data_IF_255903121376
#
_entry.id   IF_255903121376
#
_cell.length_a   1.000
_cell.length_b   1.000
_cell.length_c   1.000
_cell.angle_alpha   90.00
_cell.angle_beta   90.00
_cell.angle_gamma   90.00
#
_symmetry.space_group_name_H-M   'P 1'
#
loop_
_entity.id
_entity.type
_entity.pdbx_description
1 polymer ?
#
# COMPACT_ATOMS: atom_id res chain seq x y z
N UNK A 1 -7.94 -15.94 -18.75
CA UNK A 1 -6.91 -14.78 -18.20
C UNK A 1 -6.44 -15.86 -16.91
N UNK A 2 -5.27 -16.35 -15.87
CA UNK A 2 -5.12 -17.06 -15.06
C UNK A 2 -4.23 -15.82 -13.98
N UNK A 3 -4.19 -16.08 -12.68
CA UNK A 3 -3.73 -15.60 -11.67
C UNK A 3 -3.26 -16.74 -10.87
N UNK A 4 -2.23 -15.97 -10.82
CA UNK A 4 -1.66 -17.21 -9.15
C UNK A 4 -0.98 -16.51 -8.66
N UNK A 5 -1.31 -16.48 -7.01
CA UNK A 5 -0.49 -15.47 -5.97
C UNK A 5 -0.16 -16.50 -4.94
N UNK A 6 1.04 -16.53 -4.44
CA UNK A 6 1.97 -17.23 -3.87
C UNK A 6 2.51 -16.27 -2.66
N UNK A 7 2.28 -16.60 -1.67
CA UNK A 7 2.89 -15.92 -0.05
C UNK A 7 4.08 -16.74 0.68
N UNK A 8 5.00 -15.87 1.04
CA UNK A 8 6.17 -16.41 2.01
C UNK A 8 6.23 -15.32 2.90
N UNK A 9 5.96 -16.12 4.54
CA UNK A 9 5.86 -15.37 5.67
C UNK A 9 6.99 -13.82 5.94
N UNK A 10 6.68 -13.15 6.30
CA UNK A 10 7.71 -12.08 6.22
C UNK A 10 9.08 -12.08 7.54
N UNK A 11 9.59 -10.98 8.20
CA UNK A 11 10.65 -10.85 8.93
C UNK A 11 10.02 -9.86 9.88
N UNK A 12 9.33 -10.02 10.77
CA UNK A 12 8.69 -8.80 11.84
C UNK A 12 9.86 -7.51 12.48
N UNK A 13 11.06 -8.28 12.49
CA UNK A 13 12.34 -7.47 13.19
C UNK A 13 12.83 -6.80 12.49
N UNK A 14 12.67 -6.53 10.89
CA UNK A 14 12.96 -6.17 10.30
C UNK A 14 11.88 -4.84 9.10
N UNK A 15 10.63 -4.84 9.65
CA UNK A 15 9.45 -4.02 9.27
C UNK A 15 8.99 -4.76 7.81
N UNK A 16 9.42 -6.20 7.90
CA UNK A 16 8.92 -6.51 6.36
C UNK A 16 7.48 -7.63 6.77
N UNK A 17 6.10 -7.32 6.63
CA UNK A 17 5.05 -7.78 7.10
C UNK A 17 5.06 -9.61 6.23
N UNK A 18 5.33 -9.71 5.08
CA UNK A 18 5.20 -11.06 4.34
C UNK A 18 6.13 -10.26 2.76
N UNK A 19 6.15 -11.65 2.44
CA UNK A 19 6.73 -11.54 0.78
C UNK A 19 5.53 -12.24 -0.35
N UNK A 20 5.41 -12.26 -1.50
CA UNK A 20 4.35 -12.75 -2.41
C UNK A 20 4.87 -12.73 -3.92
N UNK A 21 4.51 -13.34 -4.55
CA UNK A 21 4.70 -13.25 -5.94
C UNK A 21 3.41 -13.53 -6.62
N UNK A 22 3.54 -12.97 -7.45
CA UNK A 22 2.01 -12.72 -8.35
C UNK A 22 2.36 -13.02 -9.73
N UNK A 23 1.60 -14.22 -10.84
CA UNK A 23 1.84 -14.40 -12.59
C UNK A 23 0.09 -14.02 -12.97
N UNK A 24 0.40 -13.59 -13.89
CA UNK A 24 -0.78 -12.72 -14.62
C UNK A 24 -0.68 -13.78 -15.91
N UNK A 25 -1.16 -14.82 -16.54
CA UNK A 25 -0.78 -15.49 -17.62
C UNK A 25 -2.26 -15.26 -18.13
N UNK A 26 -2.00 -14.57 -20.17
CA UNK A 26 -3.01 -14.20 -20.84
C UNK A 26 -2.61 -14.12 -22.01
N UNK A 27 -3.52 -13.29 -22.90
CA UNK A 27 -2.95 -13.02 -24.23
C UNK A 27 -2.21 -11.85 -24.23
N UNK A 28 -1.21 -11.37 -24.95
CA UNK A 28 -0.52 -10.36 -24.79
C UNK A 28 -1.27 -8.80 -24.71
N UNK A 29 -1.64 -8.31 -23.68
CA UNK A 29 -2.65 -7.06 -23.65
C UNK A 29 -1.98 -6.26 -22.68
N UNK A 30 -2.66 -5.01 -23.15
CA UNK A 30 -2.04 -3.83 -21.84
C UNK A 30 -3.65 -3.75 -20.77
N UNK A 31 -3.14 -3.87 -19.67
CA UNK A 31 -4.64 -4.07 -18.92
C UNK A 31 -3.99 -2.57 -17.69
N UNK A 32 -5.19 -2.48 -17.04
CA UNK A 32 -4.91 -1.08 -16.03
C UNK A 32 -5.65 -1.50 -14.90
N UNK A 33 -5.15 -1.23 -13.66
CA UNK A 33 -5.85 -1.70 -12.49
C UNK A 33 -6.06 -0.21 -11.54
N UNK A 34 -7.20 -0.03 -10.09
CA UNK A 34 -6.90 1.25 -9.16
C UNK A 34 -6.43 0.36 -8.23
N UNK A 35 -5.63 1.45 -8.01
CA UNK A 35 -4.68 1.11 -6.84
C UNK A 35 -5.32 2.33 -5.65
N UNK A 36 -6.01 1.77 -4.22
CA UNK A 36 -6.31 2.78 -3.54
C UNK A 36 -5.13 3.13 -2.35
N UNK A 37 -5.48 3.70 -1.46
CA UNK A 37 -4.59 4.66 -0.60
C UNK A 37 -3.88 3.39 -0.02
N UNK A 38 -3.29 2.68 0.99
CA UNK A 38 -2.75 2.06 1.75
C UNK A 38 -1.96 2.76 3.18
N UNK A 39 -1.77 2.23 4.25
CA UNK A 39 -0.43 1.99 5.48
C UNK A 39 0.56 1.14 5.43
N UNK A 40 0.78 0.65 3.77
CA UNK A 40 2.10 -0.19 3.75
C UNK A 40 3.08 0.65 2.64
N UNK A 41 4.15 -0.05 2.60
CA UNK A 41 5.43 0.38 1.89
C UNK A 41 5.09 -0.87 1.07
N UNK A 42 5.27 -1.09 -0.27
CA UNK A 42 5.11 -2.41 -1.08
C UNK A 42 6.48 -2.33 -2.03
N UNK A 43 7.78 -2.97 -1.84
CA UNK A 43 8.67 -3.21 -2.65
C UNK A 43 8.43 -4.25 -4.09
N UNK A 44 8.63 -3.64 -4.75
CA UNK A 44 7.69 -4.54 -6.31
C UNK A 44 8.78 -4.78 -7.27
N UNK A 45 9.56 -6.17 -7.32
CA UNK A 45 10.72 -6.57 -8.76
C UNK A 45 9.44 -7.04 -9.71
N UNK A 46 9.28 -6.58 -11.01
CA UNK A 46 9.02 -7.06 -12.05
C UNK A 46 9.92 -7.52 -12.89
N UNK A 47 9.80 -9.38 -12.81
CA UNK A 47 10.15 -10.24 -13.44
C UNK A 47 10.50 -10.57 -14.84
N UNK A 48 9.27 -10.53 -15.35
CA UNK A 48 8.64 -10.49 -16.70
C UNK A 48 7.55 -9.37 -16.71
N UNK A 49 7.01 -8.68 -18.19
CA UNK A 49 5.83 -7.65 -18.27
C UNK A 49 6.32 -6.42 -18.07
N UNK A 50 5.82 -5.73 -17.93
CA UNK A 50 6.12 -3.93 -18.26
C UNK A 50 5.30 -3.51 -17.00
N UNK A 51 5.24 -2.48 -15.93
CA UNK A 51 4.66 -1.74 -15.25
C UNK A 51 4.60 -0.45 -15.53
N UNK A 52 3.64 0.21 -15.40
CA UNK A 52 3.33 1.88 -15.78
C UNK A 52 2.63 2.48 -14.83
N UNK A 53 2.75 3.92 -14.19
CA UNK A 53 1.89 4.21 -13.25
C UNK A 53 1.07 5.59 -13.51
N UNK A 54 -0.44 5.94 -13.29
CA UNK A 54 -0.69 7.65 -13.53
C UNK A 54 -1.36 7.88 -12.44
N UNK A 55 -1.11 9.05 -12.16
CA UNK A 55 -1.61 9.35 -10.68
C UNK A 55 -3.05 9.94 -10.90
N UNK A 56 -3.35 10.23 -11.89
CA UNK A 56 -5.15 10.85 -12.32
C UNK A 56 -5.12 9.82 -13.98
N UNK A 57 -6.10 10.15 -14.30
CA UNK A 57 -6.62 9.65 -15.29
C UNK A 57 -6.69 10.65 -16.53
N UNK A 58 -5.94 11.55 -16.08
CA UNK A 58 -5.61 13.10 -17.35
C UNK A 58 -4.37 12.42 -17.63
N UNK A 59 -3.21 12.40 -16.65
CA UNK A 59 -1.54 12.01 -16.99
C UNK A 59 -1.56 10.45 -17.98
N UNK A 60 -0.78 10.83 -18.66
CA UNK A 60 -0.06 9.58 -19.39
C UNK A 60 0.75 8.89 -18.41
N UNK A 61 0.65 7.12 -18.78
CA UNK A 61 1.08 6.76 -17.46
C UNK A 61 2.61 6.50 -17.49
N UNK A 62 3.48 6.61 -16.76
CA UNK A 62 4.75 6.89 -16.83
C UNK A 62 4.86 5.42 -16.37
N UNK A 63 6.36 5.06 -17.37
CA UNK A 63 6.68 3.36 -16.54
C UNK A 63 8.09 3.27 -15.54
N UNK A 64 7.34 2.17 -14.34
CA UNK A 64 8.04 2.19 -13.87
C UNK A 64 9.56 1.48 -14.00
N UNK A 65 9.97 1.59 -12.95
CA UNK A 65 11.68 0.91 -13.23
C UNK A 65 11.58 -0.54 -12.60
N UNK A 66 12.19 -1.37 -13.06
CA UNK A 66 11.87 -3.06 -12.70
C UNK A 66 12.00 -3.34 -10.94
N UNK A 67 12.69 -2.49 -10.62
CA UNK A 67 12.79 -2.47 -8.93
C UNK A 67 12.29 -1.69 -8.42
N UNK A 68 11.34 -1.19 -7.57
CA UNK A 68 10.44 0.13 -7.06
C UNK A 68 9.97 0.29 -6.40
N UNK A 69 9.71 1.32 -4.98
CA UNK A 69 9.24 1.00 -3.80
C UNK A 69 8.00 2.56 -3.92
N UNK A 70 6.79 1.42 -4.25
CA UNK A 70 5.89 2.25 -3.76
C UNK A 70 5.46 2.91 -2.27
N UNK A 71 5.78 4.33 -1.99
CA UNK A 71 5.92 4.88 -0.85
C UNK A 71 3.72 5.14 -0.44
N UNK A 72 3.84 5.73 0.71
CA UNK A 72 2.24 5.84 0.86
C UNK A 72 1.49 6.79 -0.19
N UNK A 73 0.32 6.64 -0.56
CA UNK A 73 -0.17 7.32 -1.59
C UNK A 73 -1.45 7.65 -0.64
N UNK A 74 -2.01 9.26 -0.95
CA UNK A 74 -3.34 9.57 -0.23
C UNK A 74 -4.45 9.84 -0.95
N UNK A 75 -4.37 9.52 -1.86
CA UNK A 75 -5.29 9.34 -3.39
C UNK A 75 -5.01 7.51 -4.29
N UNK A 76 -6.14 7.34 -4.46
CA UNK A 76 -6.12 6.42 -5.66
C UNK A 76 -5.17 6.45 -6.90
N UNK A 77 -4.89 5.81 -7.49
CA UNK A 77 -3.72 6.00 -8.93
C UNK A 77 -3.98 4.66 -9.44
N UNK A 78 -3.62 5.05 -10.84
CA UNK A 78 -4.13 3.70 -11.96
C UNK A 78 -2.33 2.82 -12.15
N UNK A 79 -2.01 1.45 -12.19
CA UNK A 79 -1.13 0.90 -12.41
C UNK A 79 -1.44 0.40 -14.12
N UNK A 80 -0.99 0.31 -15.07
CA UNK A 80 -0.95 -0.13 -16.52
C UNK A 80 0.20 -1.00 -16.53
N UNK A 81 -0.51 -2.60 -17.47
CA UNK A 81 0.46 -3.53 -17.31
C UNK A 81 0.45 -4.64 -18.19
N UNK A 82 1.62 -5.11 -18.51
CA UNK A 82 1.21 -6.01 -19.78
C UNK A 82 1.62 -7.11 -19.50
N UNK A 83 0.54 -8.19 -20.26
CA UNK A 83 0.66 -9.73 -20.00
C UNK A 83 2.11 -10.20 -20.76
N UNK A 84 2.20 -11.56 -20.85
CA UNK A 84 2.41 -11.85 -19.29
C UNK A 84 3.01 -11.51 -18.39
N UNK A 85 2.41 -10.94 -17.46
CA UNK A 85 3.38 -10.47 -16.17
C UNK A 85 3.71 -11.12 -14.95
N UNK A 86 5.06 -11.24 -14.26
CA UNK A 86 5.67 -12.23 -13.19
C UNK A 86 5.68 -10.84 -12.23
N UNK A 87 5.38 -10.95 -11.61
CA UNK A 87 5.65 -9.93 -10.25
C UNK A 87 6.50 -10.63 -8.99
N UNK A 88 7.16 -10.28 -8.22
CA UNK A 88 7.64 -10.14 -6.84
C UNK A 88 7.50 -9.37 -6.01
N UNK A 89 6.77 -9.01 -4.60
CA UNK A 89 6.94 -8.22 -3.69
C UNK A 89 7.45 -8.41 -2.07
N UNK A 90 7.45 -7.00 -1.59
CA UNK A 90 7.18 -7.42 -0.06
C UNK A 90 6.67 -6.11 0.66
N UNK A 91 5.84 -6.44 1.28
CA UNK A 91 4.86 -5.18 2.02
C UNK A 91 5.95 -5.95 3.18
N UNK A 92 6.07 -3.69 3.78
CA UNK A 92 6.22 -3.88 4.69
C UNK A 92 5.43 -2.76 5.55
N UNK A 93 5.48 -2.85 7.04
CA UNK A 93 4.87 -2.04 7.99
C UNK A 93 5.34 -0.53 7.40
N UNK A 94 4.21 0.41 8.23
CA UNK A 94 4.74 1.41 8.08
C UNK A 94 5.76 2.26 9.11
N UNK A 95 6.25 1.29 9.99
CA UNK A 95 8.06 1.65 11.09
C UNK A 95 9.07 1.46 10.20
N UNK A 96 8.96 1.01 8.61
CA UNK A 96 10.14 0.82 7.79
C UNK A 96 10.79 2.50 7.20
N UNK A 97 9.80 3.32 7.48
CA UNK A 97 9.83 4.68 7.15
C UNK A 97 11.05 5.56 8.15
N UNK A 98 10.55 4.94 9.39
CA UNK A 98 11.68 5.19 10.96
C UNK A 98 12.65 4.57 10.53
N UNK A 99 12.75 3.66 10.12
CA UNK A 99 13.97 2.94 10.11
C UNK A 99 14.92 2.74 8.65
N UNK A 100 14.47 3.60 7.65
CA UNK A 100 15.97 3.35 6.56
C UNK A 100 15.76 4.67 6.53
N UNK A 101 16.98 5.27 5.76
CA UNK A 101 18.21 5.71 5.57
C UNK A 101 17.37 7.08 4.21
N UNK A 102 16.84 6.61 3.44
CA UNK A 102 16.27 8.17 2.80
C UNK A 102 15.20 8.35 3.59
N UNK A 103 14.81 9.54 3.30
CA UNK A 103 13.48 10.30 2.80
C UNK A 103 12.48 9.38 1.77
N UNK A 104 10.85 9.34 2.33
CA UNK A 104 10.09 8.45 1.64
C UNK A 104 9.16 9.18 1.24
N UNK A 105 9.77 10.26 0.49
CA UNK A 105 8.17 11.10 -0.40
C UNK A 105 6.80 10.02 -0.09
N UNK A 106 5.86 10.77 0.44
CA UNK A 106 4.47 10.31 -0.09
C UNK A 106 4.06 10.17 -1.86
N UNK A 107 3.40 9.35 -2.24
CA UNK A 107 2.50 9.41 -3.77
C UNK A 107 3.78 8.99 -4.66
N UNK A 108 4.72 8.40 -4.33
CA UNK A 108 5.75 8.42 -5.44
C UNK A 108 5.83 6.61 -5.52
N UNK A 109 6.76 6.15 -6.63
CA UNK A 109 7.66 4.93 -7.26
C UNK A 109 8.97 4.93 -7.45
N UNK A 110 9.56 4.65 -5.96
CA UNK A 110 11.33 5.00 -5.89
C UNK A 110 11.91 3.90 -6.63
N UNK A 111 12.88 4.19 -7.39
CA UNK A 111 13.61 3.27 -7.78
C UNK A 111 14.74 2.69 -6.73
N UNK A 112 14.99 1.58 -6.73
CA UNK A 112 15.67 1.19 -6.21
C UNK A 112 16.53 -0.06 -6.55
N UNK A 113 17.69 -0.47 -6.32
CA UNK A 113 18.71 -1.37 -6.60
C UNK A 113 19.32 -2.34 -5.62
N UNK A 114 18.04 -2.92 -4.47
CA UNK A 114 18.46 -3.82 -3.62
C UNK A 114 18.43 -4.90 -3.88
N UNK A 115 17.76 -5.81 -4.99
CA UNK A 115 17.95 -6.97 -5.45
C UNK A 115 19.35 -7.13 -6.90
N UNK A 116 20.29 -7.48 -6.84
CA UNK A 116 21.58 -7.60 -7.49
C UNK A 116 21.56 -8.68 -8.77
N UNK A 117 20.60 -9.55 -8.25
CA UNK A 117 20.69 -11.24 -9.38
C UNK A 117 18.78 -11.28 -9.45
N UNK A 118 19.16 -12.09 -11.09
CA UNK A 118 17.81 -12.23 -11.82
C UNK A 118 16.88 -13.24 -10.52
N UNK A 119 15.90 -12.96 -9.84
CA UNK A 119 14.98 -13.23 -8.97
C UNK A 119 14.32 -14.64 -9.53
N UNK A 120 14.52 -15.98 -9.31
CA UNK A 120 13.97 -17.41 -9.68
C UNK A 120 12.65 -17.79 -8.84
N UNK A 121 12.63 -17.13 -7.92
CA UNK A 121 11.83 -17.58 -6.87
C UNK A 121 11.49 -16.85 -5.77
N UNK A 122 10.58 -16.81 -4.92
CA UNK A 122 9.98 -16.19 -3.93
C UNK A 122 11.31 -16.46 -2.91
N UNK A 123 11.13 -17.56 -2.46
CA UNK A 123 12.82 -17.75 -1.23
C UNK A 123 13.87 -17.33 -1.92
N UNK A 124 14.31 -17.02 -3.27
CA UNK A 124 15.61 -16.69 -3.88
C UNK A 124 14.93 -14.57 -3.40
N UNK A 125 13.93 -14.11 -3.89
CA UNK A 125 13.48 -12.90 -4.12
C UNK A 125 13.76 -12.34 -2.30
N UNK A 126 13.31 -13.28 -1.05
CA UNK A 126 13.10 -12.61 0.26
C UNK A 126 15.19 -13.24 0.70
N UNK A 127 15.43 -14.12 0.36
CA UNK A 127 17.09 -14.23 0.21
C UNK A 127 17.88 -13.32 0.02
N UNK A 128 17.62 -12.27 -1.01
CA UNK A 128 18.57 -11.26 -1.37
C UNK A 128 17.70 -9.87 -0.80
N UNK A 129 16.28 -9.81 -0.87
CA UNK A 129 16.05 -8.30 -0.08
C UNK A 129 16.20 -8.47 1.18
N UNK A 130 16.18 -9.48 2.30
CA UNK A 130 16.68 -9.66 3.86
C UNK A 130 17.83 -8.65 4.06
N UNK A 131 18.82 -8.90 3.58
CA UNK A 131 20.77 -8.59 3.65
C UNK A 131 20.38 -7.16 2.47
N UNK A 132 19.31 -6.81 1.57
CA UNK A 132 20.02 -5.37 1.76
C UNK A 132 19.17 -4.25 2.42
N UNK A 133 17.62 -5.08 2.89
CA UNK A 133 16.92 -4.26 4.22
C UNK A 133 17.89 -3.98 5.15
N UNK A 134 18.85 -4.86 5.86
CA UNK A 134 19.58 -5.19 7.08
C UNK A 134 20.48 -3.73 6.66
N UNK A 135 21.22 -3.89 5.39
CA UNK A 135 22.07 -2.37 5.17
C UNK A 135 21.91 -1.26 5.04
N UNK A 136 20.55 -1.29 4.52
CA UNK A 136 19.93 0.12 4.89
C UNK A 136 19.45 1.14 5.81
N UNK A 137 19.20 -0.25 7.05
CA UNK A 137 18.59 0.23 8.24
C UNK A 137 19.26 1.27 8.90
N UNK A 138 18.69 2.37 9.06
CA UNK A 138 19.55 3.31 9.53
C UNK A 138 18.20 4.57 10.23
N UNK A 139 17.68 3.90 11.85
CA UNK A 139 16.91 4.83 12.17
C UNK A 139 17.43 6.47 12.30
N UNK A 140 16.77 7.00 11.58
CA UNK A 140 16.93 8.60 11.76
C UNK A 140 15.86 9.45 13.02
N UNK A 141 15.49 8.96 13.63
CA UNK A 141 14.44 9.39 14.85
C UNK A 141 14.90 9.12 16.70
N UNK A 142 15.08 9.53 17.22
CA UNK A 142 15.61 9.37 18.89
C UNK A 142 14.69 8.38 19.43
N UNK A 143 13.25 7.86 18.74
CA UNK A 143 12.79 7.05 18.86
C UNK A 143 11.34 6.79 18.02
N UNK A 144 10.29 5.84 18.44
CA UNK A 144 9.08 5.47 17.57
C UNK A 144 8.14 6.86 17.21
N UNK A 145 7.83 6.54 16.30
CA UNK A 145 6.23 7.55 16.16
C UNK A 145 5.27 7.05 16.42
N UNK A 146 5.06 6.00 16.90
CA UNK A 146 3.85 5.01 17.10
C UNK A 146 4.48 4.06 18.26
N UNK A 147 3.09 3.05 18.83
CA UNK A 147 3.45 2.56 19.95
C UNK A 147 2.72 1.12 19.29
N UNK A 148 1.07 1.25 19.17
CA UNK A 148 0.59 0.38 18.34
C UNK A 148 -0.65 0.85 17.09
N UNK A 149 -0.85 0.51 16.15
CA UNK A 149 -1.24 1.44 15.29
C UNK A 149 -0.72 2.49 14.62
N UNK A 150 -2.01 3.24 14.79
CA UNK A 150 -1.39 4.86 14.59
C UNK A 150 -1.88 6.04 16.33
N UNK A 151 -1.27 4.99 16.96
CA UNK A 151 -1.18 5.70 18.65
C UNK A 151 0.07 6.38 18.76
N UNK A 152 0.34 7.72 18.79
CA UNK A 152 1.61 8.45 19.09
C UNK A 152 2.33 7.86 19.97
N UNK A 153 3.10 7.75 19.61
CA UNK A 153 4.52 7.71 21.38
C UNK A 153 4.38 8.57 21.82
N UNK A 154 5.05 8.08 23.77
CA UNK A 154 5.50 8.77 24.50
C UNK A 154 6.34 10.00 23.93
N UNK A 155 7.22 9.53 23.24
CA UNK A 155 8.09 10.65 22.93
C UNK A 155 7.75 12.00 21.90
N UNK A 156 6.51 11.54 21.33
CA UNK A 156 6.06 12.38 20.42
C UNK A 156 5.47 13.42 22.10
N UNK A 157 5.15 13.09 22.79
CA UNK A 157 4.23 13.72 23.79
C UNK A 157 4.77 15.17 24.13
N UNK A 158 6.18 14.96 24.17
CA UNK A 158 6.96 15.95 24.35
C UNK A 158 7.08 17.41 23.39
N UNK A 159 6.46 17.06 22.29
CA UNK A 159 6.64 17.98 21.33
C UNK A 159 5.26 18.43 20.94
N UNK A 160 5.55 20.06 20.51
CA UNK A 160 4.27 20.47 19.76
C UNK A 160 3.38 20.44 18.91
N UNK A 161 2.79 20.57 18.70
CA UNK A 161 1.70 20.27 17.70
C UNK A 161 2.17 20.96 16.26
N UNK A 162 3.06 21.63 16.58
CA UNK A 162 3.56 22.33 14.85
C UNK A 162 4.98 20.90 14.68
N UNK A 163 6.16 20.66 15.71
CA UNK A 163 6.58 19.96 16.05
C UNK A 163 6.64 17.88 15.18
N UNK A 164 5.58 18.32 15.96
CA UNK A 164 4.81 16.65 15.74
C UNK A 164 4.35 16.96 14.04
N UNK A 165 3.66 17.67 13.82
CA UNK A 165 3.33 17.60 12.31
C UNK A 165 4.47 17.73 11.32
N UNK A 166 5.69 18.49 11.73
CA UNK A 166 6.81 18.18 10.55
C UNK A 166 7.63 16.75 10.56
N UNK A 167 7.14 16.01 12.03
CA UNK A 167 7.86 14.45 12.08
C UNK A 167 7.37 13.99 11.38
N UNK A 168 6.08 14.13 11.19
CA UNK A 168 4.84 13.43 10.57
C UNK A 168 5.27 13.37 8.52
N UNK A 169 5.52 14.54 8.46
CA UNK A 169 5.91 15.22 6.60
C UNK A 169 7.03 15.13 6.72
N UNK A 170 8.14 14.34 7.44
CA UNK A 170 9.28 14.35 6.85
C UNK A 170 9.73 12.77 7.09
N UNK A 171 8.94 11.79 7.91
CA UNK A 171 9.29 10.59 7.67
C UNK A 171 8.35 10.16 6.70
N UNK A 172 6.92 10.22 6.88
CA UNK A 172 5.91 9.29 5.67
C UNK A 172 5.52 10.35 5.17
N UNK A 173 5.84 11.62 4.32
CA UNK A 173 5.84 12.29 3.43
C UNK A 173 4.18 12.70 3.60
N UNK A 174 3.43 12.61 4.52
CA UNK A 174 1.95 12.68 4.78
C UNK A 174 1.82 13.10 6.32
N UNK A 175 0.82 13.94 6.18
CA UNK A 175 0.13 14.59 7.50
C UNK A 175 -0.37 13.48 8.81
N UNK A 176 -0.47 13.53 9.56
CA UNK A 176 -1.10 12.14 10.40
C UNK A 176 -2.62 12.65 10.10
N UNK A 177 -3.60 13.34 9.75
CA UNK A 177 -5.01 13.46 9.34
C UNK A 177 -4.71 12.54 8.16
N UNK A 178 -3.83 12.89 7.38
CA UNK A 178 -3.96 11.86 6.38
C UNK A 178 -4.10 10.60 6.62
N UNK A 179 -2.95 10.08 7.50
CA UNK A 179 -2.47 8.60 7.74
C UNK A 179 -3.72 8.25 8.24
N UNK A 180 -4.56 9.19 9.18
CA UNK A 180 -5.52 8.48 9.65
C UNK A 180 -7.05 8.45 8.71
N UNK A 181 -6.94 9.77 7.49
CA UNK A 181 -8.07 9.33 6.29
C UNK A 181 -8.02 7.57 5.27
N UNK A 182 -6.78 7.22 5.51
CA UNK A 182 -6.47 6.09 5.38
C UNK A 182 -7.07 4.59 5.97
N UNK A 183 -6.33 5.02 7.31
CA UNK A 183 -7.04 4.11 8.25
C UNK A 183 -8.17 4.06 8.36
N UNK A 184 -9.05 4.63 8.38
CA UNK A 184 -10.68 5.08 8.60
C UNK A 184 -11.07 4.28 7.27
N UNK A 185 -10.44 4.52 5.92
CA UNK A 185 -10.74 3.56 4.74
C UNK A 185 -10.95 2.07 4.98
N UNK A 186 -9.64 2.05 5.51
CA UNK A 186 -9.84 0.57 5.47
C UNK A 186 -10.16 0.02 6.39
N UNK A 187 -10.68 0.46 7.80
CA UNK A 187 -11.49 -0.06 8.61
C UNK A 187 -12.86 -0.17 8.43
N UNK A 188 -13.54 0.83 7.34
CA UNK A 188 -14.65 0.73 6.79
C UNK A 188 -14.45 -0.61 5.59
N UNK A 189 -13.54 -0.85 4.69
CA UNK A 189 -13.20 -1.66 3.93
C UNK A 189 -13.29 -3.41 4.60
N UNK A 190 -12.78 -3.16 5.57
CA UNK A 190 -12.50 -4.34 6.18
C UNK A 190 -13.67 -4.69 7.17
N UNK A 191 -14.59 -4.31 7.29
CA UNK A 191 -16.29 -4.67 7.81
C UNK A 191 -16.48 -5.84 6.38
N UNK A 192 -17.37 -6.40 6.90
CA UNK A 192 -17.88 -7.87 6.25
C UNK A 192 -19.25 -6.85 5.62
N UNK A 193 -18.63 -6.20 4.17
CA UNK A 193 -20.11 -5.21 3.76
C UNK A 193 -20.85 -6.46 3.20
N UNK A 194 -22.00 -6.52 3.84
CA UNK A 194 -22.99 -7.65 3.15
C UNK A 194 -23.69 -6.64 1.94
N UNK A 195 -23.30 -6.21 1.25
CA UNK A 195 -24.44 -6.14 0.47
C UNK A 195 -25.59 -6.59 -0.36
N UNK A 196 -26.10 -7.06 0.62
CA UNK A 196 -27.38 -7.82 0.47
C UNK A 196 -27.91 -7.80 -1.35
N UNK A 197 -28.67 -9.08 -1.82
CA UNK A 197 -28.69 -8.71 -3.31
C UNK A 197 -29.59 -7.79 -3.84
N UNK A 198 -30.74 -7.16 -2.42
CA UNK A 198 -31.51 -6.24 -2.92
C UNK A 198 -31.65 -4.84 -2.54
N UNK A 199 -30.75 -4.31 -1.64
CA UNK A 199 -30.43 -2.83 -1.76
C UNK A 199 -29.06 -2.99 -0.32
N UNK A 200 -27.70 -2.66 -0.84
CA UNK A 200 -27.02 -1.77 -0.36
C UNK A 200 -27.42 -1.21 0.75
N UNK A 201 -27.47 -1.35 2.08
CA UNK A 201 -27.51 0.08 3.03
C UNK A 201 -26.32 0.49 3.89
N UNK A 202 -25.53 0.81 2.68
CA UNK A 202 -24.19 1.65 3.44
C UNK A 202 -24.29 2.68 4.44
N UNK A 203 -25.24 3.06 4.97
CA UNK A 203 -25.45 3.74 6.45
C UNK A 203 -25.25 2.39 7.30
N UNK A 204 -25.67 1.60 7.04
CA UNK A 204 -25.36 0.37 8.52
C UNK A 204 -23.91 -0.01 8.70
N UNK A 205 -23.05 0.24 8.07
CA UNK A 205 -21.73 0.20 8.13
C UNK A 205 -20.96 1.31 8.10
N UNK A 206 -21.76 2.50 8.48
CA UNK A 206 -20.89 4.15 8.61
C UNK A 206 -20.46 3.76 10.27
N UNK A 207 -19.43 4.14 10.52
CA UNK A 207 -18.44 3.85 11.69
C UNK A 207 -18.41 5.20 12.29
N UNK A 208 -19.24 5.51 13.30
CA UNK A 208 -19.59 6.38 13.81
C UNK A 208 -18.33 7.18 14.58
N UNK A 209 -17.18 6.57 14.50
CA UNK A 209 -16.19 6.88 15.15
C UNK A 209 -14.90 7.45 14.04
N UNK A 210 -15.22 7.11 12.82
CA UNK A 210 -14.73 7.61 11.60
C UNK A 210 -15.25 8.41 10.67
N UNK A 211 -16.67 8.78 10.57
CA UNK A 211 -17.28 9.36 9.85
C UNK A 211 -18.70 10.00 10.46
N UNK A 212 -18.89 10.79 10.10
CA UNK A 212 -20.38 11.79 10.77
C UNK A 212 -21.37 11.09 10.30
N UNK A 213 -21.66 10.81 9.32
CA UNK A 213 -22.83 10.31 8.83
C UNK A 213 -22.61 9.88 6.91
N UNK A 214 -23.31 8.92 6.15
CA UNK A 214 -22.71 8.61 5.25
C UNK A 214 -22.60 9.55 4.20
N UNK A 215 -23.32 10.96 4.02
CA UNK A 215 -22.63 11.89 2.91
C UNK A 215 -21.17 12.02 3.34
N UNK A 216 -20.41 12.24 4.23
CA UNK A 216 -19.11 12.36 4.89
C UNK A 216 -18.37 11.11 4.27
N UNK A 217 -19.06 9.69 4.89
CA UNK A 217 -18.20 8.40 4.17
C UNK A 217 -18.11 8.58 2.55
N UNK A 218 -19.01 8.92 1.75
CA UNK A 218 -18.85 9.06 0.67
C UNK A 218 -18.45 9.95 -0.41
N UNK A 219 -17.96 10.93 0.20
CA UNK A 219 -17.12 12.42 0.23
C UNK A 219 -15.65 12.07 0.55
N UNK A 220 -15.74 11.47 1.69
CA UNK A 220 -14.09 11.23 2.26
C UNK A 220 -13.92 9.85 0.75
N UNK A 221 -14.37 8.66 0.96
CA UNK A 221 -13.90 7.95 0.25
C UNK A 221 -13.35 8.32 -1.53
N UNK A 222 -14.56 8.66 -2.21
CA UNK A 222 -14.69 9.07 -3.16
C UNK A 222 -13.09 10.52 -3.75
N UNK A 223 -12.60 11.08 -2.29
CA UNK A 223 -11.86 12.07 -2.42
C UNK A 223 -10.42 10.84 -2.52
N UNK A 224 -10.51 9.93 -1.91
CA UNK A 224 -9.32 8.81 -1.44
C UNK A 224 -9.50 8.11 -2.88
N UNK A 225 -10.58 7.22 -3.05
CA UNK A 225 -10.48 6.59 -4.18
C UNK A 225 -10.59 7.01 -5.62
N UNK A 226 -11.47 7.77 -5.72
CA UNK A 226 -12.04 8.30 -6.76
C UNK A 226 -13.17 7.78 -7.33
N UNK A 227 -13.69 6.79 -6.46
CA UNK A 227 -15.35 5.94 -6.74
C UNK A 227 -16.08 6.20 -5.51
N UNK A 228 -17.69 6.19 -5.64
CA UNK A 228 -17.84 5.86 -4.86
C UNK A 228 -18.40 4.78 -4.37
N UNK A 229 -18.57 4.58 -2.77
CA UNK A 229 -18.01 3.11 -2.28
C UNK A 229 -18.78 1.88 -3.32
N UNK A 230 -20.41 1.91 -3.28
CA UNK A 230 -20.56 0.82 -4.52
C UNK A 230 -19.84 0.63 -6.02
N UNK A 231 -19.68 2.06 -6.70
CA UNK A 231 -18.37 1.53 -7.83
C UNK A 231 -17.45 1.10 -7.69
N UNK A 232 -16.89 1.50 -6.37
CA UNK A 232 -15.37 0.57 -5.88
C UNK A 232 -16.31 -1.13 -5.90
N UNK A 233 -17.10 -1.27 -5.18
CA UNK A 233 -17.43 -2.99 -4.89
C UNK A 233 -17.64 -3.49 -6.37
N UNK A 234 -18.27 -2.84 -7.23
CA UNK A 234 -18.09 -3.12 -8.70
C UNK A 234 -17.26 -3.39 -9.71
N UNK A 235 -16.20 -2.17 -9.36
CA UNK A 235 -14.86 -2.42 -9.40
C UNK A 235 -14.01 -3.93 -9.65
N UNK A 236 -13.96 -4.53 -10.96
CA UNK A 236 -13.18 -5.43 -11.08
C UNK A 236 -11.82 -4.82 -10.57
N UNK A 237 -10.81 -5.62 -10.18
CA UNK A 237 -9.43 -4.94 -9.56
C UNK A 237 -8.65 -6.40 -9.55
N UNK A 238 -7.48 -6.29 -10.24
CA UNK A 238 -6.58 -7.43 -10.11
C UNK A 238 -5.65 -7.30 -8.94
N UNK A 239 -4.66 -6.81 -9.07
CA UNK A 239 -3.54 -6.23 -7.39
C UNK A 239 -4.24 -6.15 -6.90
N UNK A 240 -4.42 -4.86 -6.39
CA UNK A 240 -5.59 -4.41 -5.46
C UNK A 240 -6.27 -5.63 -4.81
N UNK A 241 -7.28 -6.30 -5.47
CA UNK A 241 -7.55 -7.10 -4.67
C UNK A 241 -7.20 -8.19 -4.36
N UNK A 242 -5.85 -8.83 -5.03
CA UNK A 242 -4.81 -10.05 -4.03
C UNK A 242 -4.15 -9.70 -3.24
N UNK A 243 -3.45 -8.42 -3.50
CA UNK A 243 -2.91 -7.40 -2.32
C UNK A 243 -3.86 -7.01 -0.64
N UNK A 244 -4.74 -6.70 -1.30
CA UNK A 244 -5.93 -6.64 -0.14
C UNK A 244 -6.78 -7.88 0.68
N UNK A 245 -6.79 -8.78 -0.24
CA UNK A 245 -7.15 -10.10 0.52
C UNK A 245 -6.49 -11.03 1.68
N UNK A 246 -4.45 -10.57 0.92
CA UNK A 246 -3.70 -11.33 0.95
C UNK A 246 -3.38 -9.99 2.49
N UNK A 247 -3.66 -9.03 2.74
CA UNK A 247 -3.15 -8.41 3.74
C UNK A 247 -4.40 -8.53 5.06
N UNK A 248 -5.93 -8.26 4.61
CA UNK A 248 -6.41 -8.94 5.42
C UNK A 248 -6.82 -10.58 6.28
N UNK A 249 -6.33 -11.45 5.33
CA UNK A 249 -6.14 -12.96 5.88
C UNK A 249 -5.04 -13.00 6.92
N UNK A 250 -4.20 -12.22 6.36
CA UNK A 250 -2.68 -12.39 7.18
C UNK A 250 -3.14 -12.47 8.78
N UNK A 251 -4.36 -12.05 9.42
CA UNK A 251 -4.28 -11.68 10.83
C UNK A 251 -5.15 -13.01 11.80
N UNK A 252 -5.19 -13.85 10.97
CA UNK A 252 -5.63 -15.12 11.23
C UNK A 252 -4.69 -16.05 11.93
#
# INVERSE_FOLDING_TARGET
MQISFHKLAGVPALDLAYFWRMQIDGPAAVLADHVIPELCYDFLYVQQGQLAWAATDSEPPQPLPAQSLRTLHSRGHKLHFTLPLVLYGARFYLRLAENIANVLPAGRFLPLNWLRTPVNSLHDFANQLQPALQADRQPHLAGPMFRSGLNESTWLAAYSPRQRRRFYQSVFGLSRQHLLAIENLHRFLGQTCNFGDENPRLIEYVDDEAYYDQPHLNRAFRKMTGFTPLAYFEASTILQDNLMAASYNAAG
#
